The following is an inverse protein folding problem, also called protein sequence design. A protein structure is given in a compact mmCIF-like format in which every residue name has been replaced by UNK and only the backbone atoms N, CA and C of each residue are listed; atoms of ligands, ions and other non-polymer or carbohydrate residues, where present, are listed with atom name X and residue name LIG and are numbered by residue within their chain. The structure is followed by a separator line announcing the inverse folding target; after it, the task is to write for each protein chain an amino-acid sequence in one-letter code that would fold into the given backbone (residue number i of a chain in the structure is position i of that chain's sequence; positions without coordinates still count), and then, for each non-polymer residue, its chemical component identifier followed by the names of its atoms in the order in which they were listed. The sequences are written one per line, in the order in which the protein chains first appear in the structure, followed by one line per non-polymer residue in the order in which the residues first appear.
data_IF_310943200687
#
_entry.id   IF_310943200687
#
_cell.length_a   1.000
_cell.length_b   1.000
_cell.length_c   1.000
_cell.angle_alpha   90.00
_cell.angle_beta   90.00
_cell.angle_gamma   90.00
#
_symmetry.space_group_name_H-M   'P 1'
#
loop_
_entity.id
_entity.type
_entity.pdbx_description
1 polymer ?
#
# COMPACT_ATOMS: atom_id res chain seq x y z
N UNK A 1 16.55 10.65 22.76
CA UNK A 1 15.44 9.81 23.05
C UNK A 1 15.42 8.58 22.11
N UNK A 2 15.90 7.64 22.74
CA UNK A 2 15.96 6.71 22.18
C UNK A 2 14.12 5.48 21.74
N UNK A 3 13.83 5.67 21.10
CA UNK A 3 12.58 5.15 20.37
C UNK A 3 12.72 3.48 20.15
N UNK A 4 12.70 2.78 20.73
CA UNK A 4 12.51 0.97 19.96
C UNK A 4 11.79 0.92 18.69
N UNK A 5 12.08 1.16 18.22
CA UNK A 5 12.19 0.96 16.10
C UNK A 5 12.46 -0.15 15.58
N UNK A 6 13.58 -1.35 15.83
CA UNK A 6 13.59 -2.58 15.84
C UNK A 6 14.43 -3.67 16.15
N UNK A 7 14.87 -4.48 16.11
CA UNK A 7 14.33 -5.58 15.16
C UNK A 7 12.75 -6.16 15.08
N UNK A 8 11.80 -5.91 14.20
CA UNK A 8 10.86 -6.67 14.16
C UNK A 8 11.16 -8.58 14.00
N UNK A 9 11.28 -9.86 14.58
CA UNK A 9 11.16 -11.03 14.04
C UNK A 9 12.65 -11.22 15.20
N UNK A 10 12.97 -10.40 16.25
CA UNK A 10 13.90 -10.17 17.12
C UNK A 10 13.29 -11.56 17.75
N UNK A 11 14.32 -13.20 17.78
CA UNK A 11 14.03 -13.99 18.29
C UNK A 11 14.54 -14.02 19.94
N UNK A 12 14.16 -14.53 20.82
CA UNK A 12 14.88 -14.52 22.11
C UNK A 12 15.96 -15.49 21.94
N UNK A 13 15.97 -16.18 20.62
CA UNK A 13 17.17 -17.11 20.92
C UNK A 13 18.21 -17.02 20.51
N UNK A 14 19.49 -17.94 21.54
CA UNK A 14 21.00 -17.66 21.23
C UNK A 14 21.29 -17.51 20.15
N UNK A 15 22.02 -16.35 19.75
CA UNK A 15 22.71 -16.54 18.77
C UNK A 15 24.67 -16.79 19.13
N UNK A 16 24.67 -17.50 17.84
CA UNK A 16 26.00 -18.08 17.85
C UNK A 16 27.05 -16.67 16.94
N UNK A 17 28.23 -16.71 17.69
CA UNK A 17 29.11 -16.00 17.41
C UNK A 17 29.80 -15.60 16.22
N UNK A 18 29.83 -16.85 15.52
CA UNK A 18 29.80 -16.93 13.51
C UNK A 18 28.75 -15.76 13.05
N UNK A 19 27.78 -16.24 13.64
CA UNK A 19 26.84 -14.84 13.31
C UNK A 19 26.29 -13.53 13.62
N UNK A 20 27.37 -13.38 15.10
CA UNK A 20 27.27 -11.79 15.38
C UNK A 20 27.72 -10.88 14.30
N UNK A 21 28.22 -10.96 12.99
CA UNK A 21 28.79 -10.32 12.06
C UNK A 21 27.70 -9.54 11.17
N UNK A 22 26.91 -10.88 11.20
CA UNK A 22 25.67 -10.55 10.60
C UNK A 22 24.45 -9.90 11.19
N UNK A 23 25.42 -9.26 12.57
CA UNK A 23 23.37 -8.83 12.91
C UNK A 23 23.64 -7.35 13.50
N UNK A 24 24.96 -7.02 13.60
CA UNK A 24 24.83 -4.71 13.73
C UNK A 24 24.50 -4.47 12.04
N UNK A 25 25.14 -5.01 10.85
CA UNK A 25 24.39 -4.55 9.57
C UNK A 25 22.96 -4.42 9.63
N UNK A 26 22.29 -5.39 10.27
CA UNK A 26 20.79 -5.47 10.36
C UNK A 26 20.58 -4.03 10.84
N UNK A 27 21.24 -4.19 12.47
CA UNK A 27 21.01 -3.26 13.13
C UNK A 27 21.26 -1.93 12.53
N UNK A 28 22.15 -1.53 11.37
CA UNK A 28 22.89 -0.66 11.25
C UNK A 28 22.11 -0.24 9.87
N UNK A 29 21.48 -0.78 9.14
CA UNK A 29 20.67 -0.93 8.27
C UNK A 29 19.23 -0.15 8.84
N UNK A 30 18.80 -1.04 9.50
CA UNK A 30 17.43 -0.84 10.57
C UNK A 30 17.35 0.94 10.97
N UNK A 31 18.26 1.17 11.60
CA UNK A 31 18.86 2.30 11.78
C UNK A 31 18.40 3.86 10.83
N UNK A 32 19.15 2.77 10.23
CA UNK A 32 19.20 4.27 8.76
C UNK A 32 17.85 3.99 7.80
N UNK A 33 17.37 2.76 7.67
CA UNK A 33 16.19 3.02 7.06
C UNK A 33 14.93 4.23 7.89
N UNK A 34 15.29 3.69 9.75
CA UNK A 34 14.78 4.23 10.31
C UNK A 34 14.46 6.09 10.39
N UNK A 35 15.84 6.39 10.25
CA UNK A 35 16.42 7.55 10.36
C UNK A 35 15.88 8.49 8.94
N UNK A 36 15.97 7.58 7.43
CA UNK A 36 15.35 7.72 6.41
C UNK A 36 13.80 7.95 6.44
N UNK A 37 13.07 6.90 6.96
CA UNK A 37 11.86 7.00 6.86
C UNK A 37 11.38 8.33 7.78
N UNK A 38 11.97 8.57 9.39
CA UNK A 38 11.83 9.46 10.05
C UNK A 38 11.52 10.71 9.64
N UNK A 39 12.99 10.80 9.05
CA UNK A 39 13.47 12.53 8.16
C UNK A 39 12.32 12.57 7.05
N UNK A 40 12.34 11.55 6.20
CA UNK A 40 11.42 11.67 5.06
C UNK A 40 9.92 11.77 5.72
N UNK A 41 9.25 11.79 6.54
CA UNK A 41 8.08 11.66 7.33
C UNK A 41 7.98 13.19 7.54
N UNK A 42 8.72 13.62 8.59
CA UNK A 42 8.96 15.40 8.49
C UNK A 42 9.22 16.43 8.03
N UNK A 43 10.18 15.88 6.34
CA UNK A 43 10.29 16.63 5.42
C UNK A 43 8.66 16.99 5.00
N UNK A 44 8.45 15.44 4.62
CA UNK A 44 6.86 15.65 3.49
C UNK A 44 5.53 16.61 4.57
N UNK A 45 5.79 16.73 5.82
CA UNK A 45 4.99 17.44 7.03
C UNK A 45 5.44 18.99 6.79
N UNK A 46 6.37 19.17 6.75
CA UNK A 46 6.95 20.37 7.24
C UNK A 46 7.97 21.41 6.00
N UNK A 47 7.97 20.50 4.50
CA UNK A 47 8.62 21.24 3.73
C UNK A 47 7.52 21.71 2.85
N UNK A 48 7.48 23.47 2.70
CA UNK A 48 6.65 23.89 1.36
C UNK A 48 6.96 23.92 0.03
N UNK A 49 8.65 23.23 0.13
CA UNK A 49 8.43 22.52 -1.63
C UNK A 49 9.09 21.65 -1.85
N UNK A 50 8.63 21.00 -1.83
CA UNK A 50 9.18 19.76 -2.72
C UNK A 50 9.92 19.57 -3.58
N UNK A 51 10.90 18.84 -3.60
CA UNK A 51 12.03 19.22 -4.65
C UNK A 51 12.05 17.52 -5.35
N UNK A 52 12.04 17.74 -6.98
CA UNK A 52 11.51 16.86 -7.54
C UNK A 52 11.98 15.25 -7.43
N UNK A 53 13.30 15.26 -6.81
CA UNK A 53 14.18 13.77 -6.61
C UNK A 53 13.65 13.16 -5.38
N UNK A 54 12.59 13.88 -4.81
CA UNK A 54 12.22 13.38 -3.38
C UNK A 54 11.06 12.22 -4.13
N UNK A 55 10.64 11.04 -2.75
CA UNK A 55 10.26 9.95 -3.24
C UNK A 55 8.45 9.91 -3.04
N UNK A 56 8.41 10.72 -1.76
CA UNK A 56 6.86 11.87 -1.93
C UNK A 56 6.44 10.72 -0.81
N UNK A 57 4.94 10.63 -0.55
CA UNK A 57 4.09 9.73 0.56
C UNK A 57 3.73 8.62 -0.34
N UNK A 58 4.03 8.39 -1.32
CA UNK A 58 4.44 7.16 -2.41
C UNK A 58 5.78 6.24 -1.85
N UNK A 59 6.68 6.71 -0.96
CA UNK A 59 7.64 6.05 -0.40
C UNK A 59 7.86 4.99 0.88
N UNK A 60 6.20 5.66 1.08
CA UNK A 60 5.24 4.72 2.58
C UNK A 60 4.31 3.51 1.98
N UNK A 61 4.20 3.32 0.43
CA UNK A 61 3.60 2.83 -0.32
C UNK A 61 4.14 1.16 -0.42
N UNK A 62 3.53 0.49 1.13
CA UNK A 62 4.19 -0.79 0.90
C UNK A 62 3.06 -2.03 0.27
N UNK A 63 3.31 -1.73 -1.57
CA UNK A 63 2.68 -2.70 -2.07
C UNK A 63 3.76 -3.60 -2.35
N UNK A 64 3.52 -4.56 -1.80
CA UNK A 64 4.75 -5.86 -1.99
C UNK A 64 4.55 -7.34 -2.03
N UNK A 65 4.62 -8.16 -3.31
CA UNK A 65 5.05 -9.52 -3.08
C UNK A 65 6.47 -9.95 -2.57
N UNK A 66 7.70 -11.07 -3.06
CA UNK A 66 8.25 -11.91 -1.89
C UNK A 66 10.05 -11.65 -2.54
N UNK A 67 10.75 -11.58 -1.52
CA UNK A 67 11.82 -12.41 -1.55
C UNK A 67 13.48 -11.59 -2.31
N UNK A 68 14.34 -11.41 -1.58
CA UNK A 68 15.42 -11.83 -0.41
C UNK A 68 16.78 -11.60 -0.80
N UNK A 69 17.20 -11.37 0.90
CA UNK A 69 18.31 -10.60 1.92
C UNK A 69 19.45 -10.55 1.41
N UNK A 70 20.33 -9.68 2.65
CA UNK A 70 21.54 -9.93 2.77
C UNK A 70 22.15 -9.08 3.49
N UNK A 71 23.38 -8.92 4.15
CA UNK A 71 24.45 -8.24 4.86
C UNK A 71 23.71 -7.36 6.16
N UNK A 72 24.00 -8.14 7.41
CA UNK A 72 24.89 -8.81 7.79
C UNK A 72 26.63 -8.53 8.04
N UNK A 73 26.44 -6.69 7.31
CA UNK A 73 28.27 -6.31 7.10
C UNK A 73 28.53 -5.53 8.48
N UNK A 74 27.79 -4.99 9.20
CA UNK A 74 28.32 -4.36 10.53
C UNK A 74 29.06 -4.67 12.01
N UNK A 75 28.35 -5.94 12.25
CA UNK A 75 29.32 -6.49 13.39
C UNK A 75 31.06 -6.82 13.08
N UNK A 76 30.65 -7.16 11.58
CA UNK A 76 31.86 -8.05 10.95
C UNK A 76 32.83 -7.89 11.45
N UNK A 77 33.00 -6.41 11.13
CA UNK A 77 34.53 -5.37 11.09
C UNK A 77 35.01 -6.10 12.50
N UNK A 78 34.16 -5.76 13.75
CA UNK A 78 35.19 -5.47 14.93
C UNK A 78 35.30 -6.92 15.32
N UNK A 79 34.81 -7.83 14.74
CA UNK A 79 35.58 -9.03 14.98
C UNK A 79 36.47 -9.86 13.19
N UNK A 80 36.56 -8.87 12.30
CA UNK A 80 37.44 -9.54 11.58
C UNK A 80 38.59 -8.86 11.01
N UNK A 81 38.92 -7.66 11.19
CA UNK A 81 39.85 -6.94 11.02
C UNK A 81 40.73 -6.25 11.94
N UNK A 82 40.05 -5.91 13.05
CA UNK A 82 40.48 -5.61 14.72
C UNK A 82 40.66 -7.15 15.44
N UNK A 83 40.22 -8.11 14.79
CA UNK A 83 40.24 -9.60 16.12
C UNK A 83 39.63 -9.11 17.56
N UNK A 84 39.01 -8.57 17.38
CA UNK A 84 38.85 -8.26 19.26
C UNK A 84 37.62 -9.10 19.69
N UNK A 85 38.23 -9.71 20.86
CA UNK A 85 37.40 -10.98 21.71
C UNK A 85 36.02 -10.17 22.04
N UNK A 86 35.18 -10.83 22.02
CA UNK A 86 33.73 -10.65 22.03
C UNK A 86 33.46 -9.94 23.71
N UNK A 87 34.18 -10.79 24.64
CA UNK A 87 34.32 -10.02 25.94
C UNK A 87 34.73 -8.76 26.19
N UNK A 88 35.19 -7.93 25.04
CA UNK A 88 35.93 -6.90 25.28
C UNK A 88 34.69 -5.79 24.91
N UNK A 89 33.92 -6.29 24.38
CA UNK A 89 32.42 -5.45 23.52
C UNK A 89 31.47 -6.16 24.52
N UNK A 90 31.32 -6.51 25.62
CA UNK A 90 30.15 -7.08 26.97
C UNK A 90 29.83 -8.08 26.10
N UNK A 91 30.22 -8.77 25.39
CA UNK A 91 29.46 -10.39 24.73
C UNK A 91 29.80 -11.36 25.50
N UNK A 92 29.07 -12.65 25.20
CA UNK A 92 29.66 -13.70 25.86
C UNK A 92 30.46 -14.78 24.99
N UNK A 93 30.76 -15.94 25.96
CA UNK A 93 32.04 -16.33 24.89
C UNK A 93 31.60 -17.48 23.74
N UNK A 94 30.20 -18.26 24.17
CA UNK A 94 29.83 -19.06 23.06
C UNK A 94 28.21 -18.46 22.64
N UNK A 95 27.20 -17.78 23.61
CA UNK A 95 26.07 -17.68 22.87
C UNK A 95 25.52 -16.56 23.82
N UNK A 96 24.66 -14.99 23.25
CA UNK A 96 24.13 -14.23 23.78
C UNK A 96 22.83 -14.50 23.16
N UNK A 97 21.79 -13.64 24.34
CA UNK A 97 21.00 -13.11 23.52
C UNK A 97 20.71 -12.27 23.08
N UNK A 98 19.28 -11.60 22.03
CA UNK A 98 19.36 -10.31 21.69
C UNK A 98 19.53 -9.11 22.28
N UNK A 99 18.58 -9.68 23.55
CA UNK A 99 18.55 -8.16 24.76
C UNK A 99 19.93 -7.55 25.19
N UNK A 100 20.52 -8.64 25.29
CA UNK A 100 21.95 -8.57 25.82
C UNK A 100 23.05 -8.07 24.66
N UNK A 101 22.73 -8.50 23.76
CA UNK A 101 23.68 -7.79 22.53
C UNK A 101 23.26 -6.20 22.53
N UNK A 102 21.86 -6.08 21.72
CA UNK A 102 21.65 -4.58 22.39
C UNK A 102 21.74 -3.75 23.74
N UNK A 103 21.99 -4.68 24.64
CA UNK A 103 22.40 -3.66 25.89
C UNK A 103 23.58 -3.49 25.92
N UNK A 104 24.93 -4.17 25.98
CA UNK A 104 26.41 -3.88 25.51
C UNK A 104 26.62 -3.13 24.51
N UNK A 105 25.82 -2.50 23.46
CA UNK A 105 26.00 -1.27 22.75
C UNK A 105 25.70 -0.04 23.59
N UNK A 106 25.23 -0.40 24.31
CA UNK A 106 25.19 1.13 24.80
C UNK A 106 23.12 1.72 25.73
N UNK A 107 22.40 0.82 24.46
CA UNK A 107 20.95 0.61 24.42
C UNK A 107 20.36 0.18 25.96
N UNK A 108 19.17 1.48 26.54
CA UNK A 108 18.57 0.97 27.97
C UNK A 108 16.97 0.97 27.12
N UNK A 109 16.18 0.07 26.90
CA UNK A 109 15.06 0.02 26.90
C UNK A 109 14.00 0.96 27.55
N UNK A 110 13.15 1.57 27.12
CA UNK A 110 12.29 2.27 28.15
C UNK A 110 11.42 1.21 28.63
N UNK A 111 10.56 1.28 30.09
CA UNK A 111 10.50 0.01 30.53
C UNK A 111 9.25 -0.41 29.77
N UNK A 112 8.60 -0.62 28.91
CA UNK A 112 7.62 -0.62 28.29
C UNK A 112 7.87 -1.85 27.19
N UNK A 113 8.09 -2.79 28.22
CA UNK A 113 8.09 -4.13 27.09
C UNK A 113 6.82 -4.79 26.88
N UNK A 114 6.16 -4.33 25.40
CA UNK A 114 4.99 -4.90 24.59
C UNK A 114 5.55 -6.45 24.75
N UNK A 115 4.23 -7.09 25.00
CA UNK A 115 4.30 -8.70 25.63
C UNK A 115 5.17 -9.27 23.67
N UNK A 116 6.44 -10.18 23.76
CA UNK A 116 7.49 -11.10 23.45
C UNK A 116 6.41 -11.99 22.59
N UNK A 117 5.45 -11.47 22.05
CA UNK A 117 4.29 -12.55 21.33
C UNK A 117 4.29 -12.11 19.80
N UNK A 118 4.89 -13.00 18.94
CA UNK A 118 4.60 -12.81 17.64
C UNK A 118 3.08 -13.63 17.85
N UNK A 119 2.40 -14.25 18.78
CA UNK A 119 0.76 -15.13 18.36
C UNK A 119 -0.01 -13.77 18.96
N UNK A 120 0.22 -12.43 19.30
CA UNK A 120 -1.05 -11.61 19.45
C UNK A 120 -0.96 -10.85 17.83
N UNK A 121 -2.10 -10.71 17.90
CA UNK A 121 -2.39 -9.80 16.72
C UNK A 121 -2.24 -8.27 16.92
N UNK A 122 -1.64 -7.41 16.52
CA UNK A 122 -1.04 -5.96 16.49
C UNK A 122 -2.35 -5.37 16.16
N UNK A 123 -2.64 -4.17 17.38
CA UNK A 123 -4.02 -3.52 17.31
C UNK A 123 -3.59 -2.18 16.86
N UNK A 124 -4.74 -1.51 16.24
CA UNK A 124 -4.41 0.18 15.76
C UNK A 124 -4.71 1.32 16.86
N UNK A 125 -3.25 1.50 16.99
CA UNK A 125 -3.88 2.59 17.56
C UNK A 125 -2.70 4.05 17.20
N UNK A 126 -3.71 5.33 16.91
CA UNK A 126 -3.10 6.49 16.70
C UNK A 126 -2.34 7.65 17.38
N UNK A 127 -3.29 7.19 18.61
CA UNK A 127 -2.24 7.87 20.13
C UNK A 127 -1.20 7.03 20.38
N UNK A 128 -1.07 5.71 20.37
CA UNK A 128 0.46 4.71 20.38
C UNK A 128 1.00 5.41 19.43
N UNK A 129 2.50 6.52 19.99
CA UNK A 129 3.28 7.18 19.00
C UNK A 129 4.22 5.84 18.56
N UNK A 130 4.30 4.62 19.62
CA UNK A 130 5.42 3.65 19.15
C UNK A 130 4.89 3.05 17.87
N UNK A 131 3.18 2.60 18.02
CA UNK A 131 2.51 1.95 16.80
C UNK A 131 2.57 2.91 15.26
N UNK A 132 2.12 4.04 15.44
CA UNK A 132 2.29 4.79 14.30
C UNK A 132 4.06 4.87 13.73
N UNK A 133 5.24 5.10 14.91
CA UNK A 133 6.41 5.27 14.34
C UNK A 133 6.70 4.23 13.79
N UNK A 134 6.46 2.81 14.11
CA UNK A 134 6.81 1.67 13.68
C UNK A 134 6.33 0.65 12.23
N UNK A 135 4.62 1.75 12.08
CA UNK A 135 4.18 1.21 10.71
C UNK A 135 4.71 2.46 9.87
N UNK A 136 4.68 3.75 10.10
CA UNK A 136 6.03 4.43 9.00
C UNK A 136 6.93 3.86 7.91
N UNK A 137 7.84 3.37 9.38
CA UNK A 137 9.13 2.97 9.39
C UNK A 137 8.94 1.44 8.31
N UNK A 138 8.26 0.81 9.18
CA UNK A 138 7.45 -0.22 8.46
C UNK A 138 6.96 -0.53 6.91
N UNK A 139 6.25 0.80 6.58
CA UNK A 139 6.20 1.02 5.35
C UNK A 139 7.07 1.47 3.89
N UNK A 140 7.80 2.28 4.88
CA UNK A 140 9.07 2.82 4.55
C UNK A 140 9.94 1.39 3.38
N UNK A 141 10.35 0.64 4.69
CA UNK A 141 11.03 -0.50 4.31
C UNK A 141 10.82 -1.24 3.43
N UNK A 142 8.77 -1.42 3.39
CA UNK A 142 8.59 -2.11 2.40
C UNK A 142 8.80 -1.18 0.93
N UNK A 143 8.32 0.01 1.10
CA UNK A 143 8.12 0.59 0.06
C UNK A 143 9.63 1.07 -0.82
N UNK A 144 10.80 1.42 -0.18
CA UNK A 144 12.18 1.26 -0.44
C UNK A 144 13.14 0.22 -0.97
N UNK A 145 12.28 -1.27 -0.93
CA UNK A 145 12.74 -2.56 -1.40
C UNK A 145 11.75 -3.36 -2.27
N UNK A 146 11.05 -3.00 -2.80
CA UNK A 146 10.04 -2.70 -3.65
C UNK A 146 10.86 -2.96 -5.08
N UNK A 147 10.14 -3.89 -5.97
CA UNK A 147 10.72 -3.34 -7.61
C UNK A 147 9.65 -3.99 -8.53
N UNK A 148 9.06 -3.02 -9.22
CA UNK A 148 8.41 -3.59 -10.33
C UNK A 148 9.01 -4.95 -11.39
N UNK A 149 8.27 -5.77 -11.74
CA UNK A 149 8.55 -6.58 -12.39
C UNK A 149 8.04 -7.42 -13.40
N UNK A 150 8.00 -7.15 -14.92
CA UNK A 150 6.87 -7.36 -15.92
C UNK A 150 6.99 -9.18 -15.94
N UNK A 151 5.63 -9.81 -15.86
CA UNK A 151 5.17 -10.82 -15.91
C UNK A 151 5.86 -11.47 -17.34
N UNK A 152 5.89 -12.57 -17.35
CA UNK A 152 5.71 -13.44 -18.71
C UNK A 152 4.50 -12.98 -19.05
N UNK A 153 3.25 -12.67 -18.73
CA UNK A 153 1.85 -12.84 -18.74
C UNK A 153 2.01 -11.05 -19.37
N UNK A 154 2.96 -10.40 -18.99
CA UNK A 154 2.43 -9.21 -19.76
C UNK A 154 2.64 -7.90 -18.18
N UNK A 155 1.58 -8.44 -17.16
CA UNK A 155 1.29 -7.71 -15.74
C UNK A 155 2.54 -7.51 -15.26
N UNK A 156 2.25 -6.45 -15.06
CA UNK A 156 3.42 -5.59 -13.61
C UNK A 156 3.33 -6.05 -12.33
N UNK A 157 4.00 -6.63 -12.20
CA UNK A 157 4.04 -7.60 -10.39
C UNK A 157 5.09 -7.17 -9.27
N UNK A 158 4.26 -6.33 -8.13
CA UNK A 158 5.56 -5.63 -7.26
C UNK A 158 6.21 -6.79 -6.05
N UNK A 159 7.69 -7.03 -6.31
CA UNK A 159 8.37 -7.56 -5.78
C UNK A 159 9.14 -7.28 -4.56
N UNK A 160 9.13 -8.13 -2.92
CA UNK A 160 10.41 -7.16 -2.33
C UNK A 160 11.17 -8.05 -2.94
N UNK A 161 12.51 -7.27 -2.84
CA UNK A 161 14.03 -7.27 -2.92
C UNK A 161 14.58 -6.78 -1.74
N UNK A 162 14.66 -8.00 -0.77
CA UNK A 162 16.03 -7.71 0.52
C UNK A 162 17.15 -8.26 -0.36
N UNK A 163 17.32 -8.54 -1.49
CA UNK A 163 18.45 -8.70 -2.64
C UNK A 163 19.36 -6.97 -3.02
N UNK A 164 18.21 -6.32 -2.00
CA UNK A 164 18.94 -4.94 -2.40
C UNK A 164 18.83 -4.29 -0.76
N UNK A 165 18.43 -4.80 -0.03
CA UNK A 165 18.29 -5.09 1.43
C UNK A 165 19.77 -4.84 1.99
N UNK A 166 19.96 -5.90 1.35
CA UNK A 166 21.73 -6.59 1.22
C UNK A 166 22.49 -6.13 0.69
N UNK A 167 22.55 -5.02 -0.35
CA UNK A 167 23.29 -4.59 -1.15
C UNK A 167 23.81 -2.87 -0.55
N UNK A 168 22.70 -2.61 0.02
CA UNK A 168 22.77 -1.04 0.89
C UNK A 168 23.47 -1.34 2.36
N UNK A 169 23.27 -2.59 2.88
CA UNK A 169 24.04 -2.99 4.48
C UNK A 169 24.92 -3.42 4.47
N UNK A 170 25.35 -3.79 2.76
CA UNK A 170 26.63 -4.07 2.68
C UNK A 170 27.63 -2.80 2.35
N UNK A 171 27.04 -2.02 1.58
CA UNK A 171 27.56 -0.40 1.23
C UNK A 171 27.75 0.13 2.51
N UNK A 172 26.74 0.64 3.32
CA UNK A 172 26.78 0.74 4.69
C UNK A 172 28.10 1.08 5.60
N UNK A 173 28.42 -0.26 5.49
CA UNK A 173 29.41 -0.92 5.90
C UNK A 173 30.87 -1.27 5.63
N UNK A 174 31.08 -0.69 4.43
CA UNK A 174 32.03 -1.53 3.75
C UNK A 174 33.42 -0.72 3.69
N UNK A 175 33.15 0.74 3.83
CA UNK A 175 34.39 1.31 4.66
C UNK A 175 35.39 0.39 5.51
N UNK A 176 34.23 0.11 6.24
CA UNK A 176 34.80 -1.01 7.59
C UNK A 176 34.96 -2.49 7.69
N UNK A 177 34.74 -3.30 6.95
CA UNK A 177 34.64 -4.57 6.88
C UNK A 177 35.71 -4.93 6.11
N UNK A 178 36.41 -6.15 6.93
CA UNK A 178 37.50 -7.11 5.58
C UNK A 178 36.92 -8.51 5.23
N UNK A 179 36.64 -8.34 4.51
CA UNK A 179 35.74 -9.24 3.07
C UNK A 179 36.48 -10.89 3.31
N UNK A 180 37.84 -10.74 3.47
CA UNK A 180 38.41 -11.89 2.79
C UNK A 180 39.45 -13.06 4.12
N UNK A 181 38.45 -12.48 5.42
CA UNK A 181 38.97 -13.48 6.91
C UNK A 181 37.95 -14.51 6.51
N UNK A 182 38.80 -15.72 6.76
CA UNK A 182 37.88 -16.99 6.41
C UNK A 182 37.23 -17.61 8.00
N UNK A 183 36.76 -17.05 8.85
CA UNK A 183 36.57 -17.53 9.57
C UNK A 183 34.97 -17.61 10.05
N UNK A 184 34.33 -16.42 9.24
CA UNK A 184 33.12 -16.05 8.96
C UNK A 184 32.68 -16.37 7.38
N UNK A 185 30.91 -16.53 7.40
CA UNK A 185 30.24 -16.48 6.53
C UNK A 185 29.61 -15.27 5.74
N UNK A 186 30.17 -15.31 4.66
CA UNK A 186 29.15 -14.68 4.01
C UNK A 186 27.88 -15.08 4.26
N UNK A 187 26.79 -13.95 3.32
CA UNK A 187 25.53 -14.10 3.30
C UNK A 187 24.62 -14.84 2.95
N UNK A 188 23.71 -15.58 3.07
CA UNK A 188 22.53 -16.11 2.90
C UNK A 188 21.69 -15.55 2.68
N UNK A 189 20.54 -15.31 1.36
CA UNK A 189 19.44 -14.28 1.76
C UNK A 189 18.41 -15.03 2.22
N UNK A 190 18.46 -15.53 3.00
CA UNK A 190 17.10 -16.38 3.24
C UNK A 190 16.56 -15.94 5.00
N UNK A 191 17.64 -14.66 6.09
CA UNK A 191 16.88 -13.95 6.91
C UNK A 191 15.91 -12.73 6.55
N UNK A 192 16.54 -11.87 5.85
CA UNK A 192 15.59 -10.64 5.59
C UNK A 192 14.26 -11.46 4.79
N UNK A 193 14.41 -12.35 4.14
CA UNK A 193 12.91 -12.75 3.70
C UNK A 193 12.13 -13.62 4.98
N UNK A 194 12.77 -13.53 5.60
CA UNK A 194 11.90 -14.07 6.73
C UNK A 194 11.37 -13.04 8.16
N UNK A 195 12.71 -11.69 7.52
CA UNK A 195 12.13 -10.10 8.84
C UNK A 195 10.67 -9.57 7.39
N UNK A 196 11.57 -9.69 6.47
CA UNK A 196 10.60 -9.01 5.66
C UNK A 196 9.22 -9.52 5.59
N UNK A 197 9.10 -10.88 5.31
CA UNK A 197 7.61 -11.57 5.45
C UNK A 197 6.99 -11.70 7.18
N UNK A 198 7.59 -11.29 8.30
CA UNK A 198 7.18 -10.84 9.26
C UNK A 198 6.44 -9.47 9.08
N UNK A 199 7.42 -8.49 8.60
CA UNK A 199 6.79 -7.13 8.51
C UNK A 199 5.51 -6.96 7.71
N UNK A 200 5.34 -7.89 6.07
CA UNK A 200 4.67 -7.80 5.91
C UNK A 200 3.00 -8.62 6.85
N UNK A 201 3.15 -9.33 7.10
CA UNK A 201 2.22 -10.18 7.96
C UNK A 201 2.11 -9.48 8.99
N UNK A 202 3.08 -8.30 9.85
CA UNK A 202 2.47 -7.59 10.80
C UNK A 202 1.83 -5.99 10.49
N UNK A 203 1.97 -5.78 9.34
CA UNK A 203 1.33 -4.50 8.09
C UNK A 203 -0.36 -4.92 7.80
N UNK A 204 0.14 -6.60 7.42
CA UNK A 204 -1.40 -6.79 6.77
C UNK A 204 -2.70 -6.83 8.14
N UNK A 205 -1.77 -7.23 9.17
CA UNK A 205 -2.77 -7.89 10.56
C UNK A 205 -3.15 -5.81 10.91
N UNK A 206 -2.26 -5.32 11.00
CA UNK A 206 -2.16 -3.94 11.54
C UNK A 206 -3.24 -2.72 10.68
N UNK A 207 -3.50 -3.11 9.45
CA UNK A 207 -4.19 -2.76 8.40
C UNK A 207 -5.73 -3.24 8.44
N UNK A 208 -5.76 -4.76 8.54
CA UNK A 208 -6.94 -5.73 8.91
C UNK A 208 -7.66 -4.94 10.22
N UNK A 209 -7.13 -4.29 11.49
CA UNK A 209 -6.83 -3.92 12.87
C UNK A 209 -7.68 -2.62 12.71
N UNK A 210 -7.00 -1.50 12.14
CA UNK A 210 -7.32 -0.11 11.18
C UNK A 210 -8.99 -0.17 11.13
N UNK A 211 -9.25 -1.20 9.73
CA UNK A 211 -10.79 -1.46 9.60
C UNK A 211 -11.48 -1.43 10.79
N UNK A 212 -11.28 -2.66 11.63
CA UNK A 212 -11.74 -3.35 12.56
C UNK A 212 -12.18 -1.98 13.62
N UNK A 213 -11.62 -1.45 13.69
CA UNK A 213 -11.78 0.04 14.66
C UNK A 213 -12.31 1.11 13.97
N UNK A 214 -11.85 1.53 12.93
CA UNK A 214 -12.62 2.31 12.15
C UNK A 214 -14.40 1.82 12.35
N UNK A 215 -14.67 0.49 12.02
CA UNK A 215 -16.49 0.19 12.13
C UNK A 215 -16.77 0.11 13.47
N UNK A 216 -15.57 0.38 14.73
CA UNK A 216 -16.16 -0.04 16.15
C UNK A 216 -16.90 1.39 16.33
N UNK A 217 -15.63 2.70 16.08
CA UNK A 217 -15.59 4.03 15.82
C UNK A 217 -16.48 5.02 15.32
N UNK A 218 -16.79 4.16 14.45
CA UNK A 218 -17.89 5.25 13.21
C UNK A 218 -19.54 4.16 13.76
N UNK A 219 -20.01 4.12 14.61
CA UNK A 219 -20.94 3.23 15.00
C UNK A 219 -21.89 2.67 14.13
N UNK A 220 -20.94 1.48 13.04
CA UNK A 220 -21.90 0.23 12.52
C UNK A 220 -22.53 -0.47 13.65
N UNK A 221 -23.57 -1.03 13.01
CA UNK A 221 -24.11 -2.07 13.62
C UNK A 221 -23.72 -3.46 14.31
N UNK A 222 -23.48 -3.94 14.41
CA UNK A 222 -23.01 -5.14 15.37
C UNK A 222 -23.14 -6.26 13.64
N UNK A 223 -23.80 -6.46 13.43
CA UNK A 223 -24.28 -7.07 11.88
C UNK A 223 -23.17 -6.73 10.96
N UNK A 224 -22.80 -5.86 10.68
CA UNK A 224 -21.97 -4.94 9.25
C UNK A 224 -20.13 -5.08 10.14
N UNK A 225 -20.13 -4.52 11.71
CA UNK A 225 -18.86 -5.32 11.98
C UNK A 225 -18.62 -7.05 11.73
N UNK A 226 -19.62 -7.49 12.84
CA UNK A 226 -19.46 -9.05 11.99
C UNK A 226 -19.15 -9.72 10.62
N UNK A 227 -19.52 -8.69 9.78
CA UNK A 227 -19.40 -8.70 8.37
C UNK A 227 -17.73 -8.56 7.87
N UNK A 228 -17.69 -7.31 8.43
CA UNK A 228 -15.78 -7.06 8.72
C UNK A 228 -15.20 -7.91 9.25
N UNK A 229 -15.37 -8.57 10.19
CA UNK A 229 -14.42 -9.55 11.02
C UNK A 229 -14.62 -10.91 10.04
N UNK A 230 -15.80 -10.99 9.77
CA UNK A 230 -15.75 -12.47 8.65
C UNK A 230 -15.22 -12.31 7.70
N UNK A 231 -14.92 -11.22 7.30
CA UNK A 231 -14.50 -10.68 5.97
C UNK A 231 -12.86 -10.73 5.75
N UNK A 232 -12.09 -11.03 6.75
CA UNK A 232 -10.88 -11.40 7.29
C UNK A 232 -10.29 -12.43 6.69
N UNK A 233 -9.44 -13.11 5.69
CA UNK A 233 -8.98 -14.01 5.36
C UNK A 233 -7.34 -14.02 5.43
N UNK A 234 -6.61 -15.39 6.03
CA UNK A 234 -5.73 -15.08 6.67
C UNK A 234 -4.73 -16.10 4.70
N UNK A 235 -4.50 -15.68 3.87
CA UNK A 235 -3.33 -16.35 2.95
C UNK A 235 -2.27 -17.18 3.29
N UNK A 236 -2.13 -18.59 2.85
CA UNK A 236 -0.96 -19.43 3.28
C UNK A 236 0.22 -19.05 3.41
N UNK A 237 0.41 -17.64 2.99
CA UNK A 237 1.97 -16.74 3.86
C UNK A 237 2.05 -16.54 4.67
N UNK A 238 0.17 -16.36 5.29
CA UNK A 238 -0.03 -15.44 6.73
C UNK A 238 -0.45 -14.45 7.30
N UNK A 239 -0.54 -13.69 6.00
CA UNK A 239 -1.00 -12.32 5.60
C UNK A 239 -2.40 -12.46 5.97
N UNK A 240 -3.09 -11.24 6.74
CA UNK A 240 -4.27 -11.16 7.08
C UNK A 240 -4.95 -10.00 5.75
N UNK A 241 -5.66 -10.15 5.20
CA UNK A 241 -6.89 -9.65 4.09
C UNK A 241 -8.11 -9.13 4.42
N UNK A 242 -8.76 -8.51 4.22
CA UNK A 242 -10.13 -7.96 4.33
C UNK A 242 -10.31 -7.64 2.65
N UNK A 243 -11.96 -8.11 2.46
CA UNK A 243 -12.50 -8.70 1.37
C UNK A 243 -12.64 -7.09 0.57
N UNK A 244 -12.00 -6.70 -0.15
CA UNK A 244 -12.15 -5.40 -1.00
C UNK A 244 -13.23 -4.35 -0.99
N UNK A 245 -14.10 -4.89 -1.03
CA UNK A 245 -15.83 -4.28 -1.54
C UNK A 245 -16.11 -3.67 0.28
N UNK A 246 -16.02 -4.89 1.32
CA UNK A 246 -16.13 -4.61 2.69
C UNK A 246 -15.23 -3.61 3.72
N UNK A 247 -13.68 -3.72 3.22
CA UNK A 247 -13.29 -2.56 3.49
C UNK A 247 -13.15 -1.70 2.75
N UNK A 248 -13.85 -1.40 1.91
CA UNK A 248 -14.33 -0.11 1.30
C UNK A 248 -15.34 0.77 1.40
N UNK A 249 -16.63 -0.12 2.35
CA UNK A 249 -17.64 0.15 2.83
C UNK A 249 -17.65 1.35 4.13
N UNK A 250 -16.00 0.44 4.87
CA UNK A 250 -16.05 1.05 6.08
C UNK A 250 -14.65 2.60 5.65
N UNK A 251 -13.77 2.32 4.75
CA UNK A 251 -12.47 3.56 4.70
C UNK A 251 -13.96 4.90 4.14
N UNK A 252 -14.79 4.56 3.12
CA UNK A 252 -15.80 5.22 2.31
C UNK A 252 -16.54 6.38 3.83
N UNK A 253 -17.09 5.23 4.75
CA UNK A 253 -17.60 6.41 5.76
C UNK A 253 -16.48 6.86 6.74
N UNK A 254 -15.08 6.60 6.74
CA UNK A 254 -14.28 6.97 7.32
C UNK A 254 -13.89 8.37 6.85
N UNK A 255 -14.00 7.86 5.80
CA UNK A 255 -13.49 9.41 4.69
C UNK A 255 -14.57 10.76 4.96
N UNK A 256 -15.86 10.08 4.97
CA UNK A 256 -16.91 11.23 5.36
C UNK A 256 -16.35 11.99 6.20
N UNK A 257 -16.85 10.63 7.34
CA UNK A 257 -16.21 11.50 8.58
C UNK A 257 -15.74 12.43 9.40
N UNK A 258 -14.81 12.07 8.62
CA UNK A 258 -13.36 12.89 8.86
C UNK A 258 -12.88 14.42 7.68
N UNK A 259 -14.13 14.30 6.74
CA UNK A 259 -14.02 14.87 5.61
C UNK A 259 -12.83 15.32 5.03
N UNK A 260 -11.83 13.95 4.64
CA UNK A 260 -10.93 14.22 4.24
C UNK A 260 -11.22 14.25 2.44
N UNK A 261 -9.91 15.25 2.13
CA UNK A 261 -10.17 15.29 0.59
C UNK A 261 -9.41 14.50 -0.30
N UNK A 262 -10.03 14.39 -1.15
CA UNK A 262 -9.70 13.59 -2.41
C UNK A 262 -9.67 13.99 -3.55
N UNK A 263 -8.24 13.65 -3.98
CA UNK A 263 -8.19 13.83 -5.58
C UNK A 263 -7.99 12.84 -7.01
N UNK A 264 -9.29 13.12 -7.12
CA UNK A 264 -9.63 11.77 -8.43
C UNK A 264 -8.47 12.35 -9.76
N UNK A 265 -8.62 11.42 -10.38
CA UNK A 265 -7.43 11.52 -11.92
C UNK A 265 -7.87 10.62 -13.22
N UNK A 266 -8.83 11.23 -13.77
CA UNK A 266 -8.92 9.94 -14.99
C UNK A 266 -8.34 10.23 -16.02
N UNK A 267 -8.08 9.10 -16.93
CA UNK A 267 -7.41 8.95 -18.24
C UNK A 267 -7.90 9.00 -18.81
N UNK A 268 -8.78 9.53 -19.55
CA UNK A 268 -10.00 9.34 -20.50
C UNK A 268 -9.16 9.14 -21.95
N UNK A 269 -9.44 8.35 -22.52
CA UNK A 269 -9.50 7.94 -24.25
C UNK A 269 -10.39 7.86 -25.07
N UNK A 270 -9.89 9.29 -25.61
CA UNK A 270 -10.84 10.06 -27.22
C UNK A 270 -10.22 9.41 -27.92
N UNK A 271 -10.48 9.27 -29.56
CA UNK A 271 -10.72 8.70 -30.56
C UNK A 271 -9.13 9.56 -30.94
N UNK A 272 -8.65 10.56 -30.46
CA UNK A 272 -7.59 10.89 -31.01
C UNK A 272 -6.45 11.08 -30.26
N UNK A 273 -6.61 10.33 -29.09
CA UNK A 273 -5.75 10.40 -27.82
C UNK A 273 -6.11 9.77 -26.71
N UNK A 274 -5.29 10.58 -25.48
CA UNK A 274 -5.87 10.88 -24.24
C UNK A 274 -5.96 11.62 -23.68
N UNK A 275 -6.65 12.10 -22.77
CA UNK A 275 -6.75 13.28 -21.88
C UNK A 275 -6.49 12.84 -20.38
N UNK A 276 -6.10 14.18 -19.31
CA UNK A 276 -5.88 14.00 -18.39
C UNK A 276 -6.89 14.79 -16.93
N UNK A 277 -8.21 14.52 -16.86
CA UNK A 277 -8.79 15.12 -16.35
C UNK A 277 -8.75 15.42 -14.27
N UNK A 278 -9.03 16.01 -14.04
CA UNK A 278 -8.34 16.23 -12.68
C UNK A 278 -9.44 16.81 -11.50
N UNK A 279 -10.06 16.20 -10.32
CA UNK A 279 -11.29 16.67 -9.56
C UNK A 279 -10.66 16.21 -8.47
N UNK A 280 -11.47 17.44 -7.26
CA UNK A 280 -11.10 17.83 -5.95
C UNK A 280 -12.28 17.15 -5.79
N UNK A 281 -12.62 16.29 -4.63
CA UNK A 281 -13.65 15.79 -4.23
C UNK A 281 -13.85 15.63 -2.95
N UNK A 282 -15.05 16.23 -2.21
CA UNK A 282 -15.25 15.48 -0.83
C UNK A 282 -16.00 14.73 -0.75
N UNK A 283 -16.54 13.97 0.10
CA UNK A 283 -17.27 13.37 0.69
C UNK A 283 -17.82 13.01 1.95
N UNK A 284 -19.50 13.92 1.29
CA UNK A 284 -20.70 14.47 2.40
C UNK A 284 -21.16 13.16 2.88
N UNK A 285 -21.62 13.36 4.44
CA UNK A 285 -22.16 12.54 5.20
C UNK A 285 -23.79 12.38 5.06
N UNK A 286 -24.33 11.23 5.25
CA UNK A 286 -25.84 11.33 4.93
C UNK A 286 -26.85 12.39 5.18
N UNK A 287 -27.27 13.43 4.58
CA UNK A 287 -27.96 15.07 4.65
C UNK A 287 -29.26 14.54 5.25
N UNK A 288 -29.86 13.32 4.86
CA UNK A 288 -31.18 13.20 5.20
C UNK A 288 -31.15 11.86 6.32
N UNK A 289 -32.58 12.02 7.45
CA UNK A 289 -33.05 10.79 7.70
C UNK A 289 -33.34 9.49 7.02
N UNK A 290 -33.11 9.64 5.41
CA UNK A 290 -33.58 8.81 4.48
C UNK A 290 -31.74 8.26 4.20
N UNK A 291 -31.35 8.99 3.90
CA UNK A 291 -29.64 8.48 3.57
C UNK A 291 -29.16 7.89 4.68
N UNK A 292 -29.47 8.17 5.54
CA UNK A 292 -29.35 7.45 7.01
C UNK A 292 -28.78 5.71 6.46
N UNK A 293 -29.87 5.14 5.54
CA UNK A 293 -30.55 3.88 5.06
C UNK A 293 -30.51 2.80 6.22
N UNK A 294 -29.67 1.38 5.82
CA UNK A 294 -29.59 0.41 6.70
C UNK A 294 -28.32 1.29 7.49
N UNK A 295 -28.36 0.55 8.70
CA UNK A 295 -26.55 1.34 9.41
C UNK A 295 -25.69 0.27 8.81
N UNK A 296 -25.63 -0.31 7.67
CA UNK A 296 -24.67 -1.24 7.21
C UNK A 296 -23.88 -0.91 5.57
N UNK A 297 -24.87 0.34 4.98
CA UNK A 297 -24.51 0.96 4.31
C UNK A 297 -25.10 1.85 4.16
N UNK A 298 -24.69 3.52 4.66
CA UNK A 298 -25.74 5.05 4.31
C UNK A 298 -25.11 5.49 3.04
N UNK A 299 -25.72 5.85 1.87
CA UNK A 299 -25.61 6.49 1.04
C UNK A 299 -24.91 8.10 1.70
N UNK A 300 -23.86 8.02 0.71
CA UNK A 300 -22.69 8.91 0.93
C UNK A 300 -22.67 9.73 -0.38
N UNK A 301 -22.61 11.10 -0.29
CA UNK A 301 -22.83 12.00 -1.47
C UNK A 301 -21.32 12.80 -2.24
N UNK A 302 -20.61 12.74 -3.19
CA UNK A 302 -19.36 13.06 -3.50
C UNK A 302 -19.73 14.51 -4.23
N UNK A 303 -18.86 15.70 -3.51
CA UNK A 303 -19.18 16.40 -4.06
C UNK A 303 -17.65 16.91 -5.06
N UNK A 304 -17.67 16.99 -6.50
CA UNK A 304 -16.82 17.47 -7.14
C UNK A 304 -16.38 18.35 -8.02
N UNK A 305 -15.22 18.75 -7.86
CA UNK A 305 -15.11 20.31 -8.18
C UNK A 305 -13.42 20.37 -9.70
N UNK A 306 -13.64 20.38 -10.58
CA UNK A 306 -12.99 20.40 -12.03
C UNK A 306 -11.84 21.57 -11.38
N UNK A 307 -10.56 20.53 -11.52
CA UNK A 307 -9.40 21.54 -11.34
C UNK A 307 -8.07 20.96 -12.31
N UNK A 308 -7.13 22.31 -13.03
CA UNK A 308 -6.62 22.06 -13.91
C UNK A 308 -5.05 21.73 -13.36
N UNK A 309 -3.87 20.90 -13.27
CA UNK A 309 -2.96 20.42 -12.97
C UNK A 309 -2.34 22.00 -12.72
N UNK A 310 -2.30 23.03 -13.80
CA UNK A 310 -1.62 24.19 -12.86
C UNK A 310 -2.28 24.90 -11.84
N UNK A 311 -3.48 24.59 -11.50
CA UNK A 311 -3.73 25.04 -9.84
C UNK A 311 -3.60 24.07 -8.98
N UNK A 312 -3.79 23.07 -9.49
CA UNK A 312 -3.13 21.96 -8.51
C UNK A 312 -1.53 22.56 -8.24
N UNK A 313 -1.01 22.84 -9.07
CA UNK A 313 0.24 22.79 -8.25
C UNK A 313 0.72 24.44 -7.46
N UNK A 314 -0.10 25.82 -7.94
CA UNK A 314 -0.34 27.02 -7.34
C UNK A 314 -1.30 26.81 -6.14
N UNK A 315 -2.00 25.81 -5.85
CA UNK A 315 -3.14 26.11 -4.83
C UNK A 315 -2.65 26.36 -3.47
N UNK A 316 -3.25 26.97 -2.55
CA UNK A 316 -2.78 26.27 -1.05
C UNK A 316 -3.35 25.50 -0.38
N UNK A 317 -3.69 24.54 -1.40
CA UNK A 317 -3.71 22.91 -0.98
C UNK A 317 -2.61 21.71 -1.56
N UNK A 318 -1.40 22.59 -2.11
CA UNK A 318 -0.67 22.03 -2.93
C UNK A 318 0.15 20.96 -2.03
N UNK A 319 0.27 21.44 -0.98
CA UNK A 319 1.32 20.19 0.00
C UNK A 319 0.55 19.92 1.21
N UNK A 320 -1.43 19.72 1.38
CA UNK A 320 -2.18 19.23 2.08
C UNK A 320 -2.12 17.76 1.30
N UNK A 321 -1.63 16.85 2.26
CA UNK A 321 -1.83 15.16 1.36
C UNK A 321 -3.53 14.85 1.25
N UNK A 322 -3.99 14.39 0.31
CA UNK A 322 -5.09 13.84 -0.05
C UNK A 322 -4.65 12.67 -0.66
N UNK A 323 -6.22 11.86 -0.59
CA UNK A 323 -6.65 10.22 -1.10
C UNK A 323 -6.61 10.79 -2.36
N UNK A 324 -5.37 10.18 -2.98
CA UNK A 324 -5.61 10.45 -4.36
C UNK A 324 -6.22 9.13 -5.27
N UNK A 325 -6.97 8.92 -6.00
CA UNK A 325 -7.34 8.18 -6.75
C UNK A 325 -7.44 7.95 -8.48
N UNK A 326 -6.46 7.39 -8.93
CA UNK A 326 -6.58 7.04 -10.28
C UNK A 326 -7.14 6.07 -11.00
N UNK A 327 -7.69 6.39 -11.72
CA UNK A 327 -7.98 5.32 -12.89
C UNK A 327 -8.14 6.03 -14.06
N UNK A 328 -8.98 5.12 -15.55
CA UNK A 328 -9.03 4.84 -16.95
C UNK A 328 -10.39 5.04 -17.19
N UNK A 329 -11.16 5.92 -18.35
CA UNK A 329 -11.92 5.77 -18.72
C UNK A 329 -12.02 5.50 -20.13
N UNK A 330 -12.84 5.25 -21.09
CA UNK A 330 -13.32 4.65 -22.24
C UNK A 330 -14.48 4.42 -22.80
N UNK A 331 -14.91 4.32 -23.50
CA UNK A 331 -16.21 4.43 -24.25
C UNK A 331 -15.61 2.60 -25.34
N UNK A 332 -15.69 1.80 -24.14
CA UNK A 332 -15.83 0.32 -25.09
C UNK A 332 -15.19 -0.29 -23.93
N UNK A 333 -14.59 -1.59 -24.06
CA UNK A 333 -14.39 -2.94 -23.61
C UNK A 333 -13.08 -2.84 -22.85
N UNK A 334 -12.92 -3.59 -21.74
CA UNK A 334 -11.17 -3.10 -21.32
C UNK A 334 -10.12 -4.18 -22.08
N UNK A 335 -10.39 -4.67 -23.32
CA UNK A 335 -9.62 -5.25 -23.82
C UNK A 335 -8.85 -3.85 -24.90
N UNK A 336 -10.04 -2.92 -25.90
CA UNK A 336 -9.72 -1.69 -25.97
C UNK A 336 -8.29 -1.29 -25.76
N UNK A 337 -8.92 -0.43 -24.13
CA UNK A 337 -8.45 0.23 -23.03
C UNK A 337 -6.75 -0.61 -23.29
N UNK A 338 -6.49 -2.04 -23.33
CA UNK A 338 -4.80 -3.16 -23.35
C UNK A 338 -4.25 -2.35 -24.59
N UNK A 339 -5.37 -2.46 -25.64
CA UNK A 339 -4.41 -2.03 -27.15
C UNK A 339 -4.30 -0.41 -27.21
N UNK A 340 -4.86 0.33 -26.46
CA UNK A 340 -4.78 1.41 -26.61
C UNK A 340 -3.04 2.02 -25.84
N UNK A 341 -2.83 1.22 -24.89
CA UNK A 341 -1.95 1.46 -23.70
C UNK A 341 -0.83 0.60 -24.28
N UNK A 342 -0.56 -0.86 -25.05
CA UNK A 342 0.15 -1.49 -25.26
C UNK A 342 1.54 -1.24 -25.68
N UNK A 343 2.60 -1.20 -25.55
CA UNK A 343 3.91 -0.77 -25.96
C UNK A 343 4.63 -1.86 -27.48
N UNK A 344 3.75 -2.92 -27.54
CA UNK A 344 4.11 -4.19 -28.10
C UNK A 344 3.48 -4.29 -29.52
N UNK A 345 4.26 -4.52 -30.31
CA UNK A 345 3.80 -4.76 -31.80
C UNK A 345 3.05 -6.17 -31.82
N UNK A 346 2.05 -5.89 -32.29
CA UNK A 346 1.17 -7.32 -32.79
C UNK A 346 1.39 -7.93 -34.50
N UNK A 347 1.52 -8.52 -34.78
CA UNK A 347 1.88 -9.31 -36.05
C UNK A 347 1.12 -8.96 -37.17
N UNK A 348 -0.06 -7.99 -36.36
CA UNK A 348 -0.76 -7.57 -37.63
C UNK A 348 -1.79 -6.30 -37.49
N UNK A 349 -1.85 -5.32 -36.43
CA UNK A 349 -1.79 -4.04 -36.67
C UNK A 349 -1.06 -2.95 -36.12
N UNK A 350 -0.72 -1.73 -36.55
CA UNK A 350 -0.03 -0.33 -36.44
C UNK A 350 -0.69 -0.01 -35.15
N UNK A 351 -0.54 -0.22 -34.21
CA UNK A 351 -1.01 0.37 -32.89
C UNK A 351 -0.25 1.02 -32.16
N UNK A 352 0.58 2.21 -32.24
CA UNK A 352 1.59 2.85 -31.16
C UNK A 352 0.39 3.26 -30.27
N UNK A 353 1.26 3.29 -28.94
CA UNK A 353 0.64 3.78 -27.41
C UNK A 353 -0.47 5.12 -27.69
N UNK A 354 -1.58 5.18 -27.62
CA UNK A 354 -2.42 6.61 -27.67
C UNK A 354 -1.66 8.07 -27.13
N UNK A 355 -1.58 8.98 -27.20
CA UNK A 355 -0.88 9.95 -27.73
C UNK A 355 -1.59 11.18 -26.43
N UNK A 356 -0.96 11.50 -25.46
CA UNK A 356 -1.41 12.74 -24.92
C UNK A 356 -2.24 14.03 -26.14
N UNK A 357 -3.74 13.78 -26.11
CA UNK A 357 -4.76 14.94 -26.97
C UNK A 357 -5.00 15.84 -25.70
N UNK A 358 -3.92 17.08 -26.50
CA UNK A 358 -3.84 18.47 -26.13
C UNK A 358 -5.15 19.84 -26.03
N UNK A 359 -5.73 19.16 -27.07
CA UNK A 359 -6.68 19.88 -27.53
C UNK A 359 -8.18 20.59 -26.60
N UNK A 360 -8.04 21.73 -26.43
CA UNK A 360 -9.23 22.21 -24.98
C UNK A 360 -10.78 22.34 -25.72
N UNK A 361 -10.83 21.66 -26.83
CA UNK A 361 -12.18 21.60 -27.76
C UNK A 361 -12.69 20.36 -28.34
N UNK A 362 -11.90 19.49 -27.81
CA UNK A 362 -12.33 17.90 -27.41
C UNK A 362 -13.47 18.04 -27.06
N UNK A 363 -14.68 17.63 -28.08
CA UNK A 363 -16.11 17.60 -27.73
C UNK A 363 -16.45 16.08 -27.04
N UNK A 364 -15.72 15.31 -27.49
CA UNK A 364 -15.46 13.76 -26.36
C UNK A 364 -15.25 13.74 -24.92
N UNK A 365 -14.29 14.52 -24.88
CA UNK A 365 -13.75 14.81 -23.74
C UNK A 365 -14.45 15.74 -22.50
N UNK A 366 -15.18 16.54 -23.00
CA UNK A 366 -15.96 17.76 -22.70
C UNK A 366 -17.36 16.79 -22.65
N UNK A 367 -17.93 16.03 -23.01
CA UNK A 367 -19.32 15.17 -22.84
C UNK A 367 -18.90 13.74 -21.54
N UNK A 368 -17.76 13.45 -21.93
CA UNK A 368 -17.42 12.52 -21.36
C UNK A 368 -16.84 13.32 -20.00
N UNK A 369 -16.16 14.41 -19.32
CA UNK A 369 -16.67 15.36 -18.27
C UNK A 369 -17.88 15.67 -17.58
N UNK A 370 -18.83 16.43 -18.61
CA UNK A 370 -19.98 16.48 -17.63
C UNK A 370 -20.47 14.87 -17.31
N UNK A 371 -20.52 14.06 -17.88
CA UNK A 371 -20.96 12.77 -17.47
C UNK A 371 -20.38 12.21 -16.23
N UNK A 372 -18.71 12.48 -16.08
CA UNK A 372 -17.83 11.85 -14.71
C UNK A 372 -18.57 12.60 -14.15
N UNK A 373 -18.52 14.49 -13.74
CA UNK A 373 -18.86 15.00 -12.85
C UNK A 373 -20.58 14.84 -12.53
N UNK A 374 -21.38 14.59 -13.06
CA UNK A 374 -23.25 13.94 -13.50
C UNK A 374 -22.83 12.37 -12.67
N UNK A 375 -21.96 11.65 -12.18
CA UNK A 375 -21.97 10.50 -11.98
C UNK A 375 -21.92 10.30 -10.19
N UNK A 376 -23.23 9.19 -10.18
CA UNK A 376 -23.02 8.76 -8.55
C UNK A 376 -21.65 8.06 -8.30
N UNK A 377 -20.49 8.80 -7.84
CA UNK A 377 -19.44 7.79 -7.67
C UNK A 377 -19.59 7.27 -6.64
N UNK A 378 -19.92 7.25 -5.60
CA UNK A 378 -20.18 6.35 -4.46
C UNK A 378 -21.15 5.26 -5.13
N UNK A 379 -21.91 5.03 -5.63
CA UNK A 379 -22.30 4.58 -6.34
C UNK A 379 -21.50 3.43 -7.14
N UNK A 380 -20.92 3.68 -8.11
CA UNK A 380 -19.52 3.81 -9.01
C UNK A 380 -18.84 3.26 -8.20
N UNK A 381 -17.83 3.65 -7.46
CA UNK A 381 -17.33 2.97 -6.19
C UNK A 381 -17.69 1.40 -5.75
N UNK A 382 -19.03 1.13 -5.09
CA UNK A 382 -19.28 0.26 -4.88
C UNK A 382 -19.39 -1.07 -5.63
N UNK A 383 -19.88 -0.47 -7.16
CA UNK A 383 -20.06 -1.68 -8.36
C UNK A 383 -18.82 -1.94 -8.97
N UNK A 384 -17.40 -1.21 -9.16
CA UNK A 384 -16.48 -1.33 -9.52
C UNK A 384 -16.11 -2.62 -8.10
N UNK A 385 -16.21 -2.33 -6.64
CA UNK A 385 -15.45 -2.92 -6.01
C UNK A 385 -16.17 -4.21 -5.57
N UNK A 386 -17.53 -4.24 -5.89
CA UNK A 386 -18.20 -5.60 -5.72
C UNK A 386 -18.08 -6.75 -7.11
N UNK A 387 -17.65 -6.41 -8.23
CA UNK A 387 -16.98 -7.44 -9.33
C UNK A 387 -15.93 -7.09 -9.05
N UNK A 388 -14.98 -6.56 -8.68
CA UNK A 388 -13.36 -6.63 -8.38
C UNK A 388 -13.09 -8.01 -7.39
N UNK A 389 -12.00 -8.57 -7.95
CA UNK A 389 -11.56 -9.80 -6.76
C UNK A 389 -11.48 -9.55 -5.32
N UNK A 390 -12.10 -10.24 -4.81
CA UNK A 390 -12.30 -9.97 -3.50
C UNK A 390 -11.11 -9.79 -2.21
N UNK A 391 -10.22 -11.05 -2.71
CA UNK A 391 -8.72 -11.15 -2.36
C UNK A 391 -7.72 -11.13 -3.32
N UNK A 392 -6.48 -10.74 -3.12
CA UNK A 392 -5.20 -10.71 -3.66
C UNK A 392 -4.85 -12.16 -4.06
N UNK A 393 -5.21 -13.58 -2.97
CA UNK A 393 -4.70 -14.98 -2.84
C UNK A 393 -6.10 -15.83 -3.32
N UNK A 394 -6.35 -16.53 -4.02
CA UNK A 394 -7.19 -17.93 -3.61
C UNK A 394 -7.44 -18.50 -2.73
N UNK A 395 -8.68 -18.43 -2.33
CA UNK A 395 -9.38 -19.02 -0.87
C UNK A 395 -8.87 -20.48 -1.33
N UNK A 396 -9.80 -21.49 -0.22
CA UNK A 396 -8.63 -22.86 -0.47
C UNK A 396 -10.14 -23.74 -0.82
N UNK A 397 -10.26 -23.65 -2.04
CA UNK A 397 -10.81 -25.10 -2.62
C UNK A 397 -10.58 -24.99 -4.22
N UNK A 398 -9.38 -25.98 -4.66
CA UNK A 398 -8.98 -25.92 -5.58
C UNK A 398 -9.77 -26.68 -6.98
N UNK A 399 -10.66 -27.30 -6.46
CA UNK A 399 -11.52 -28.19 -7.48
C UNK A 399 -12.78 -27.48 -7.89
N UNK A 400 -12.90 -26.32 -8.04
CA UNK A 400 -13.57 -25.72 -8.87
C UNK A 400 -13.35 -24.30 -9.10
N UNK A 401 -13.31 -23.64 -10.91
CA UNK A 401 -13.21 -22.67 -11.02
C UNK A 401 -13.83 -21.73 -10.18
N UNK A 402 -14.15 -21.43 -9.14
CA UNK A 402 -14.68 -20.77 -8.58
C UNK A 402 -14.65 -19.29 -7.99
N UNK A 403 -14.68 -18.39 -8.67
CA UNK A 403 -14.42 -16.47 -8.65
C UNK A 403 -14.45 -16.46 -6.95
N UNK A 404 -13.08 -15.84 -6.63
CA UNK A 404 -13.21 -15.22 -5.02
C UNK A 404 -14.73 -14.63 -4.74
N UNK A 405 -15.12 -13.79 -5.72
CA UNK A 405 -16.68 -13.30 -5.15
C UNK A 405 -18.13 -14.16 -4.64
N UNK A 406 -17.98 -15.49 -5.30
CA UNK A 406 -19.07 -16.41 -4.47
C UNK A 406 -18.84 -16.58 -3.04
N UNK A 407 -17.57 -16.57 -2.94
CA UNK A 407 -16.92 -16.82 -1.53
C UNK A 407 -17.32 -15.64 -0.49
N UNK A 408 -17.12 -14.10 -1.15
CA UNK A 408 -17.82 -13.30 -0.55
C UNK A 408 -19.12 -12.83 -0.30
N UNK A 409 -19.19 -13.33 -1.72
CA UNK A 409 -21.25 -13.48 -1.23
C UNK A 409 -21.76 -14.74 -0.49
N UNK A 410 -20.98 -15.58 0.15
CA UNK A 410 -21.39 -16.52 0.59
C UNK A 410 -21.25 -15.75 2.70
N UNK A 411 -19.87 -15.34 2.42
CA UNK A 411 -20.07 -14.50 4.30
C UNK A 411 -21.16 -13.75 4.09
N UNK A 412 -21.52 -12.16 2.94
CA UNK A 412 -22.41 -11.56 2.84
C UNK A 412 -23.84 -12.47 3.18
N UNK A 413 -24.35 -13.60 2.39
CA UNK A 413 -25.28 -14.08 2.95
C UNK A 413 -25.62 -14.62 4.39
N UNK A 414 -24.37 -15.04 4.96
CA UNK A 414 -24.51 -16.02 6.10
C UNK A 414 -24.43 -14.70 7.32
N UNK A 415 -24.41 -13.56 6.75
CA UNK A 415 -24.23 -12.38 7.53
C UNK A 415 -25.42 -11.32 7.84
N UNK A 416 -25.84 -10.88 6.26
CA UNK A 416 -26.83 -10.01 6.15
C UNK A 416 -28.45 -10.47 5.70
N UNK A 417 -29.55 -9.90 6.08
CA UNK A 417 -30.72 -10.51 5.42
C UNK A 417 -30.57 -10.64 3.82
N UNK A 418 -31.14 -11.26 3.02
CA UNK A 418 -31.41 -11.45 1.88
C UNK A 418 -31.76 -10.30 0.67
N UNK A 419 -32.87 -9.41 1.48
CA UNK A 419 -33.22 -8.47 0.79
C UNK A 419 -31.75 -7.53 0.10
N UNK A 420 -30.74 -7.30 1.41
CA UNK A 420 -29.76 -6.43 1.54
C UNK A 420 -28.90 -7.10 1.00
N UNK A 421 -28.59 -8.26 0.72
CA UNK A 421 -27.47 -8.97 -0.22
C UNK A 421 -28.12 -8.26 -1.96
N UNK A 422 -29.13 -8.81 -1.97
CA UNK A 422 -29.41 -8.65 -3.54
C UNK A 422 -29.68 -6.90 -3.75
N UNK A 423 -30.37 -6.24 -2.66
CA UNK A 423 -30.32 -5.05 -3.13
C UNK A 423 -28.97 -3.87 -3.05
N UNK A 424 -27.72 -4.49 -2.34
CA UNK A 424 -27.05 -3.71 -2.02
C UNK A 424 -25.39 -4.45 -2.66
N UNK A 425 -25.52 -5.77 -2.53
CA UNK A 425 -23.96 -6.45 -3.45
C UNK A 425 -24.14 -7.30 -4.42
N UNK A 426 -25.54 -8.00 -4.84
CA UNK A 426 -25.86 -8.46 -6.61
C UNK A 426 -25.92 -7.40 -7.57
N UNK A 427 -26.32 -6.48 -6.64
CA UNK A 427 -27.19 -5.05 -7.71
C UNK A 427 -25.87 -4.37 -7.99
N UNK A 428 -24.84 -4.35 -7.13
CA UNK A 428 -23.37 -3.63 -8.07
C UNK A 428 -22.68 -4.00 -8.82
N UNK A 429 -22.68 -5.58 -8.38
CA UNK A 429 -22.27 -6.06 -9.17
C UNK A 429 -22.83 -6.72 -10.81
N UNK A 430 -23.58 -6.63 -10.73
CA UNK A 430 -24.40 -6.47 -12.04
C UNK A 430 -24.96 -5.20 -12.84
N UNK A 431 -24.76 -4.07 -12.00
CA UNK A 431 -24.71 -2.56 -12.96
C UNK A 431 -23.25 -2.04 -13.44
N UNK A 432 -22.05 -2.73 -12.92
CA UNK A 432 -21.08 -1.99 -13.09
C UNK A 432 -20.30 -1.70 -14.38
N UNK A 433 -20.50 -2.76 -15.50
CA UNK A 433 -20.74 -2.41 -17.33
C UNK A 433 -21.67 -1.11 -17.60
N UNK A 434 -22.95 -1.19 -16.68
CA UNK A 434 -23.75 -0.59 -17.21
C UNK A 434 -24.00 1.30 -17.02
N UNK A 435 -22.26 1.16 -15.60
CA UNK A 435 -22.57 2.47 -15.45
C UNK A 435 -20.74 3.05 -15.73
N UNK A 436 -20.27 2.22 -16.63
CA UNK A 436 -19.00 2.80 -17.22
C UNK A 436 -17.91 2.18 -16.18
N UNK A 437 -18.05 1.83 -15.21
CA UNK A 437 -17.00 0.89 -14.42
C UNK A 437 -16.21 -0.55 -14.54
N UNK A 438 -17.04 -1.01 -15.82
CA UNK A 438 -17.05 -2.42 -16.03
C UNK A 438 -15.95 -2.87 -16.78
N UNK A 439 -15.66 -3.91 -17.17
CA UNK A 439 -14.90 -4.78 -18.05
C UNK A 439 -15.65 -4.43 -19.25
N UNK A 440 -17.05 -5.00 -19.81
CA UNK A 440 -17.75 -4.38 -21.01
C UNK A 440 -17.46 -3.14 -21.85
N UNK A 441 -17.61 -2.24 -20.63
CA UNK A 441 -17.50 -0.44 -20.85
C UNK A 441 -16.85 -0.22 -19.99
N UNK A 442 -15.75 0.49 -19.90
CA UNK A 442 -15.11 1.63 -18.95
C UNK A 442 -15.66 3.30 -19.62
N UNK A 443 -16.83 3.14 -19.77
CA UNK A 443 -17.16 4.66 -20.82
C UNK A 443 -17.35 5.56 -18.82
N UNK A 444 -16.75 5.68 -18.18
CA UNK A 444 -17.62 6.88 -17.11
C UNK A 444 -15.79 6.68 -16.27
N UNK A 445 -15.21 5.87 -15.05
CA UNK A 445 -14.42 5.82 -14.57
C UNK A 445 -14.14 4.51 -14.03
N UNK A 446 -13.02 3.84 -14.45
CA UNK A 446 -12.76 2.12 -13.82
C UNK A 446 -11.48 2.86 -12.88
N UNK A 447 -11.57 3.04 -11.11
CA UNK A 447 -10.61 2.92 -10.73
C UNK A 447 -9.26 1.82 -10.60
N UNK A 448 -8.23 2.40 -10.57
CA UNK A 448 -7.14 1.65 -10.64
C UNK A 448 -6.12 1.21 -9.44
N UNK A 449 -5.93 2.77 -8.69
CA UNK A 449 -4.51 2.93 -7.87
C UNK A 449 -5.34 4.19 -6.77
N UNK A 450 -5.07 3.58 -5.24
CA UNK A 450 -5.13 4.52 -4.45
C UNK A 450 -4.45 4.72 -3.12
N UNK A 451 -4.11 5.91 -3.19
CA UNK A 451 -2.56 6.28 -2.61
C UNK A 451 -3.06 7.90 -1.57
N UNK A 452 -2.20 8.16 -0.82
CA UNK A 452 -1.89 9.38 -0.27
C UNK A 452 -0.75 10.03 -0.98
N UNK A 453 -1.17 11.52 -1.45
CA UNK A 453 0.19 12.59 -2.08
C UNK A 453 -0.54 13.64 -2.09
N UNK A 454 0.84 14.60 -2.25
CA UNK A 454 0.11 16.22 -2.21
C UNK A 454 -0.27 16.43 -3.66
N UNK A 455 -1.43 17.30 -3.93
CA UNK A 455 -1.69 17.74 -5.27
C UNK A 455 -0.95 18.00 -6.12
N UNK A 456 -0.04 19.13 -5.81
CA UNK A 456 0.96 19.63 -6.55
C UNK A 456 2.06 18.60 -7.35
N UNK A 457 2.30 17.67 -6.54
CA UNK A 457 3.47 16.81 -6.40
C UNK A 457 2.92 15.46 -7.63
N UNK A 458 1.59 15.41 -7.20
CA UNK A 458 1.27 14.25 -8.14
C UNK A 458 0.45 15.19 -9.17
N UNK A 459 0.31 16.39 -9.79
CA UNK A 459 0.41 17.58 -10.88
C UNK A 459 1.77 17.38 -11.72
N UNK A 460 2.96 17.73 -11.20
CA UNK A 460 4.06 17.50 -11.64
C UNK A 460 4.51 15.98 -11.92
N UNK A 461 4.25 14.67 -11.48
CA UNK A 461 4.56 13.57 -11.88
C UNK A 461 2.95 12.84 -12.88
N UNK A 462 2.68 13.55 -13.12
CA UNK A 462 1.31 13.38 -14.24
C UNK A 462 1.40 14.27 -15.61
N UNK A 463 2.35 15.57 -15.46
CA UNK A 463 2.94 16.54 -16.56
C UNK A 463 4.52 15.70 -16.92
N UNK A 464 4.93 15.14 -15.87
CA UNK A 464 6.29 14.95 -16.17
C UNK A 464 6.11 13.34 -16.49
N UNK A 465 7.96 13.15 -17.03
CA UNK A 465 7.97 11.38 -17.62
C UNK A 465 7.73 10.20 -17.02
N UNK A 466 7.19 10.47 -15.95
CA UNK A 466 6.88 9.54 -14.93
C UNK A 466 5.35 8.73 -15.12
N UNK A 467 4.58 9.16 -15.62
CA UNK A 467 3.36 9.35 -16.20
C UNK A 467 2.48 8.32 -16.70
N UNK A 468 3.60 7.48 -17.66
CA UNK A 468 3.41 6.36 -17.90
C UNK A 468 3.56 5.26 -16.70
N UNK A 469 4.50 5.55 -15.90
CA UNK A 469 4.32 4.33 -14.39
C UNK A 469 3.36 4.59 -13.24
N UNK A 470 2.49 5.83 -13.58
CA UNK A 470 1.31 5.99 -12.28
C UNK A 470 -0.10 5.27 -12.72
N UNK A 471 0.00 4.93 -14.08
CA UNK A 471 -1.34 3.84 -14.51
C UNK A 471 -0.91 2.42 -15.04
N UNK A 472 -0.16 1.74 -14.46
CA UNK A 472 0.95 0.81 -15.28
C UNK A 472 1.27 0.02 -13.90
#
# INVERSE_FOLDING_TARGET
MAYTVLPFGATSASQKRENYPLLLSDIVRDCTDAIDSLTLFDELLSSQKHENDTAGFKAFDGHVGETACHNAQAICLKLTSDNTCPSRLGFGSKFDAMDKIISSLGWTEPEYHPPSNDSQIPEWDVENQHVVIRYLIAMFILGKYRQSCKSPTQNTVIRLQPKDAAAYASQLISSFWDQKNSLYKATGSNRLDVRFKSLQKWISALSCSWVRIWAAKLSFSEVAQRLVENSIKKSPKGHLVIAAYVGFLVCRRAWAANNWPMLLVDRHFCSEGYHLNAHIATLQGPRTPQDLGHHIIPQLHWELTPVTFDELQKSTLTHVPMICILGNSIHGPHEEYIARISDGPPESSSTSPAPPHTHGSCAENKEHEETFIGMDHDRLSQAILADHRAYPFPLSSPTSGDDDGLYLLDIIRSTLPNDLVDRYFLKSRSEVDNIGGGRKDMGTFRWEHIFAETPGRLAEMLQGSMATGLFA
#
